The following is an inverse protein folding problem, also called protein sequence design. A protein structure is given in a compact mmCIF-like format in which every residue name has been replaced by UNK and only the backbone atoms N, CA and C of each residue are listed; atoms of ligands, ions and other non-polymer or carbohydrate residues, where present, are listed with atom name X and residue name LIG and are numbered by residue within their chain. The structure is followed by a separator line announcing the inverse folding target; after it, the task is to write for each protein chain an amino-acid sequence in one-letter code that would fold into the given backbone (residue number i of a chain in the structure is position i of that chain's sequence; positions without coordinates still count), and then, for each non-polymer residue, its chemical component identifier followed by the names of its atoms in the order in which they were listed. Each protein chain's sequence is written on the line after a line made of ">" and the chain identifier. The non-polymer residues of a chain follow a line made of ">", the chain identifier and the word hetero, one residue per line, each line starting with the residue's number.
data_IF_458169532596
#
_entry.id   IF_458169532596
#
_cell.length_a   1.000
_cell.length_b   1.000
_cell.length_c   1.000
_cell.angle_alpha   90.00
_cell.angle_beta   90.00
_cell.angle_gamma   90.00
#
_symmetry.space_group_name_H-M   'P 1'
#
loop_
_entity.id
_entity.type
_entity.pdbx_description
1 polymer ?
#
# COMPACT_ATOMS: atom_id res chain seq x y z
N UNK A 1 -3.48 -11.38 -7.94
CA UNK A 1 -2.83 -11.04 -7.45
C UNK A 1 -2.33 -11.83 -6.46
N UNK A 2 -1.32 -12.64 -5.56
CA UNK A 2 -1.10 -13.48 -4.45
C UNK A 2 -0.58 -12.17 -3.56
N UNK A 3 -1.32 -11.83 -2.38
CA UNK A 3 -0.61 -11.46 -1.42
C UNK A 3 -0.48 -12.42 -0.56
N UNK A 4 0.19 -13.87 -0.86
CA UNK A 4 0.73 -14.62 -0.22
C UNK A 4 -0.02 -15.32 0.42
N UNK A 5 -1.85 -15.27 0.71
CA UNK A 5 -2.41 -15.71 1.46
C UNK A 5 -3.42 -16.44 0.59
N UNK A 6 -3.93 -17.76 0.74
CA UNK A 6 -4.94 -18.93 0.41
C UNK A 6 -5.79 -18.30 -0.31
N UNK A 7 -6.93 -19.36 -1.14
CA UNK A 7 -7.40 -18.87 -1.56
C UNK A 7 -8.91 -19.11 -0.64
N UNK A 8 -8.70 -19.87 0.52
CA UNK A 8 -9.65 -20.17 1.41
C UNK A 8 -9.45 -18.64 2.21
N UNK A 9 -8.52 -18.44 2.92
CA UNK A 9 -8.09 -16.63 3.63
C UNK A 9 -9.68 -16.10 2.92
N UNK A 10 -8.92 -15.89 1.63
CA UNK A 10 -9.75 -14.62 1.12
C UNK A 10 -11.26 -14.85 0.66
N UNK A 11 -11.79 -16.26 0.67
CA UNK A 11 -13.05 -16.74 0.59
C UNK A 11 -13.82 -16.14 1.79
N UNK A 12 -13.13 -16.26 2.93
CA UNK A 12 -13.46 -15.31 3.86
C UNK A 12 -14.43 -14.03 3.84
N UNK A 13 -14.05 -13.18 3.21
CA UNK A 13 -14.08 -12.06 2.81
C UNK A 13 -15.61 -11.60 3.12
N UNK A 14 -15.75 -10.90 4.03
CA UNK A 14 -17.17 -10.07 4.37
C UNK A 14 -18.38 -9.79 3.29
N UNK A 15 -17.44 -9.55 2.56
CA UNK A 15 -18.27 -8.25 1.61
C UNK A 15 -18.03 -9.65 -0.07
N UNK A 16 -18.77 -10.38 -0.65
CA UNK A 16 -18.34 -11.25 -1.03
C UNK A 16 -18.77 -11.11 -2.85
N UNK A 17 -20.34 -9.92 -3.10
CA UNK A 17 -21.22 -9.72 -3.52
C UNK A 17 -20.61 -8.70 -4.63
N UNK A 18 -19.84 -8.95 -6.14
CA UNK A 18 -19.45 -8.18 -6.72
C UNK A 18 -20.33 -6.11 -6.77
N UNK A 19 -21.72 -6.77 -6.58
CA UNK A 19 -22.89 -5.91 -7.15
C UNK A 19 -23.36 -5.28 -6.11
N UNK A 20 -22.89 -5.43 -5.07
CA UNK A 20 -23.05 -4.99 -3.40
C UNK A 20 -21.90 -4.42 -3.02
N UNK A 21 -21.86 -3.04 -3.46
CA UNK A 21 -20.88 -2.30 -2.81
C UNK A 21 -21.29 -2.01 -1.28
N UNK A 22 -19.98 -2.31 -0.35
CA UNK A 22 -20.53 -1.94 1.02
C UNK A 22 -20.06 -0.30 1.60
N UNK A 23 -21.15 -0.01 1.87
CA UNK A 23 -20.21 1.62 2.70
C UNK A 23 -19.32 1.79 3.02
N UNK A 24 -18.75 2.52 2.96
CA UNK A 24 -17.49 3.27 3.53
C UNK A 24 -17.35 2.67 5.28
N UNK A 25 -18.25 2.78 5.97
CA UNK A 25 -18.41 2.75 7.39
C UNK A 25 -18.94 1.72 7.54
N UNK A 26 -19.39 0.54 6.89
CA UNK A 26 -20.19 -0.71 7.02
C UNK A 26 -19.39 -1.71 8.21
N UNK A 27 -18.23 -1.94 7.78
CA UNK A 27 -17.08 -2.68 8.83
C UNK A 27 -17.35 -2.33 10.17
N UNK A 28 -17.70 -0.87 10.72
CA UNK A 28 -17.82 -0.16 12.07
C UNK A 28 -19.11 -1.09 12.41
N UNK A 29 -20.61 -1.92 12.22
CA UNK A 29 -21.04 -2.53 12.41
C UNK A 29 -21.59 -3.78 11.99
N UNK A 30 -20.55 -4.17 11.35
CA UNK A 30 -20.62 -5.58 10.59
C UNK A 30 -19.32 -6.65 11.03
N UNK A 31 -18.54 -5.86 12.35
CA UNK A 31 -17.55 -6.52 12.96
C UNK A 31 -17.77 -6.52 14.38
N UNK A 32 -17.09 -7.64 14.82
CA UNK A 32 -17.02 -7.58 16.47
C UNK A 32 -16.40 -6.74 17.28
N UNK A 33 -17.16 -5.85 18.13
CA UNK A 33 -17.08 -4.65 18.89
C UNK A 33 -15.18 -4.63 18.73
N UNK A 34 -14.43 -5.10 18.90
CA UNK A 34 -13.00 -5.01 19.13
C UNK A 34 -12.18 -5.15 17.61
N UNK A 35 -12.76 -5.63 16.99
CA UNK A 35 -12.43 -5.92 15.01
C UNK A 35 -13.09 -3.85 14.87
N UNK A 36 -14.07 -4.02 15.32
CA UNK A 36 -14.54 -2.74 14.34
C UNK A 36 -13.85 -1.77 15.00
N UNK A 37 -13.71 -1.73 15.89
CA UNK A 37 -12.87 -0.44 16.91
C UNK A 37 -11.26 -0.45 16.04
N UNK A 38 -10.70 -1.43 15.88
CA UNK A 38 -9.35 -1.39 15.04
C UNK A 38 -9.50 -1.11 13.48
N UNK A 39 -10.51 -1.30 13.09
CA UNK A 39 -10.80 -0.95 11.87
C UNK A 39 -10.83 0.88 12.01
N UNK A 40 -11.89 1.18 13.10
CA UNK A 40 -11.95 2.74 13.16
C UNK A 40 -10.78 3.84 13.82
N UNK A 41 -10.11 3.06 13.89
CA UNK A 41 -8.31 3.40 14.40
C UNK A 41 -7.64 3.68 13.46
N UNK A 42 -7.40 2.39 12.51
CA UNK A 42 -6.64 2.37 11.45
C UNK A 42 -7.49 3.08 10.35
N UNK A 43 -8.33 3.30 9.98
CA UNK A 43 -9.44 3.86 9.02
C UNK A 43 -8.89 6.04 9.39
N UNK A 44 -9.09 6.24 10.80
CA UNK A 44 -9.11 7.64 10.65
C UNK A 44 -7.51 7.95 11.03
N UNK A 45 -6.43 7.24 11.44
CA UNK A 45 -5.30 7.37 11.93
C UNK A 45 -5.05 7.21 9.34
N UNK A 46 -5.18 6.40 8.83
CA UNK A 46 -5.11 6.64 7.46
C UNK A 46 -5.52 7.83 6.86
N UNK A 47 -6.85 8.47 6.84
CA UNK A 47 -7.24 9.39 6.63
C UNK A 47 -7.18 10.75 7.12
N UNK A 48 -5.88 10.91 8.53
CA UNK A 48 -5.25 11.99 9.05
C UNK A 48 -4.16 12.56 7.89
N UNK A 49 -3.72 11.15 7.94
CA UNK A 49 -2.12 11.14 6.37
C UNK A 49 -2.78 12.38 5.64
N UNK A 50 -1.87 12.98 5.00
CA UNK A 50 -2.11 14.53 4.13
C UNK A 50 -2.23 13.88 2.68
N UNK A 51 -2.92 14.27 2.13
CA UNK A 51 -3.36 14.18 0.84
C UNK A 51 -3.51 12.45 0.35
N UNK A 52 -4.14 11.70 1.74
CA UNK A 52 -4.61 10.59 1.32
C UNK A 52 -6.04 10.62 1.03
N UNK A 53 -6.37 10.06 0.17
CA UNK A 53 -7.89 9.65 -0.27
C UNK A 53 -8.69 8.18 -0.12
N UNK A 54 -9.75 7.98 0.28
CA UNK A 54 -10.27 6.42 0.68
C UNK A 54 -11.52 6.32 -0.66
N UNK A 55 -11.13 5.29 -1.28
CA UNK A 55 -12.08 4.13 -1.99
C UNK A 55 -12.16 2.81 -1.68
N UNK A 56 -13.81 2.45 -2.05
CA UNK A 56 -14.48 1.10 -2.00
C UNK A 56 -14.21 0.74 -2.82
N UNK A 57 -13.40 -0.77 -3.26
CA UNK A 57 -13.59 -0.71 -4.68
C UNK A 57 -13.56 -2.70 -4.75
N UNK A 58 -14.28 -3.19 -5.59
CA UNK A 58 -14.29 -4.64 -5.66
C UNK A 58 -12.96 -4.90 -6.67
N UNK A 59 -11.74 -5.66 -5.88
CA UNK A 59 -10.53 -5.90 -6.79
C UNK A 59 -10.30 -7.33 -7.62
N UNK A 60 -11.74 -7.95 -7.38
CA UNK A 60 -11.79 -9.41 -8.11
C UNK A 60 -12.05 -10.13 -7.38
N UNK A 61 -12.07 -11.93 -7.82
CA UNK A 61 -12.16 -13.08 -6.87
C UNK A 61 -11.91 -13.47 -6.41
N UNK A 62 -10.31 -12.89 -5.68
CA UNK A 62 -9.80 -13.47 -4.92
C UNK A 62 -9.61 -12.06 -3.85
N UNK A 63 -9.52 -10.99 -3.51
CA UNK A 63 -9.47 -9.61 -2.86
C UNK A 63 -11.07 -9.09 -2.33
N UNK A 64 -11.96 -9.31 -3.33
CA UNK A 64 -13.29 -8.74 -3.35
C UNK A 64 -13.23 -7.76 -2.79
N UNK A 65 -14.06 -6.92 -1.80
CA UNK A 65 -14.48 -5.86 -1.83
C UNK A 65 -12.96 -5.25 -0.91
N UNK A 66 -12.40 -4.60 -0.88
CA UNK A 66 -11.35 -3.69 -0.28
C UNK A 66 -11.53 -2.00 -0.02
N UNK A 67 -10.61 -1.43 1.20
CA UNK A 67 -10.68 -0.42 1.45
C UNK A 67 -9.31 0.17 0.78
N UNK A 68 -9.13 0.56 -0.42
CA UNK A 68 -8.00 1.24 -0.90
C UNK A 68 -7.43 2.79 -0.35
N UNK A 69 -6.70 3.22 -0.01
CA UNK A 69 -5.89 3.87 0.21
C UNK A 69 -5.03 4.43 -0.60
N UNK A 70 -5.02 6.04 -0.80
CA UNK A 70 -4.13 6.46 -2.21
C UNK A 70 -3.50 7.59 -1.53
N UNK A 71 -2.52 8.49 -2.36
CA UNK A 71 -2.16 9.87 -2.18
C UNK A 71 -1.74 10.13 -4.28
N UNK A 72 -2.78 10.39 -4.47
CA UNK A 72 -2.92 10.65 -6.08
C UNK A 72 -3.10 9.72 -6.75
N UNK A 73 -2.31 9.24 -7.51
CA UNK A 73 -2.20 8.03 -8.91
C UNK A 73 -1.69 6.99 -7.50
N UNK A 74 -0.90 7.05 -6.82
CA UNK A 74 -0.55 6.50 -5.79
C UNK A 74 -0.64 5.82 -4.73
N UNK A 75 -0.20 4.29 -4.71
CA UNK A 75 -1.60 3.32 -3.77
C UNK A 75 -0.58 3.29 -2.03
N UNK A 76 -1.28 3.87 -1.52
CA UNK A 76 -0.40 3.41 -0.09
C UNK A 76 -0.57 2.08 0.61
N UNK A 77 -2.06 1.84 0.80
CA UNK A 77 -2.34 0.19 0.80
C UNK A 77 -3.65 0.27 0.50
N UNK A 78 -4.31 -1.26 1.38
CA UNK A 78 -5.87 -1.77 0.83
C UNK A 78 -5.74 -2.16 2.46
N UNK A 79 -7.05 -1.67 2.92
CA UNK A 79 -7.90 -2.53 3.98
C UNK A 79 -8.57 -3.92 3.52
N UNK A 80 -8.77 -5.05 4.20
CA UNK A 80 -9.01 -5.88 3.90
C UNK A 80 -10.27 -6.64 4.95
N UNK A 81 -11.17 -7.03 5.15
CA UNK A 81 -12.48 -7.20 6.10
C UNK A 81 -12.80 -8.79 5.95
N UNK A 82 -12.35 -9.98 6.29
CA UNK A 82 -12.17 -11.29 6.32
C UNK A 82 -12.37 -11.73 7.49
N UNK A 83 -13.73 -12.29 7.60
CA UNK A 83 -14.23 -13.30 8.72
C UNK A 83 -14.20 -12.04 9.31
N UNK A 84 -13.93 -12.58 11.03
CA UNK A 84 -14.54 -11.43 12.34
C UNK A 84 -13.20 -10.27 12.55
N UNK A 85 -12.16 -10.55 11.33
CA UNK A 85 -10.97 -9.29 11.44
C UNK A 85 -11.22 -8.23 10.15
N UNK A 86 -9.72 -7.68 9.91
CA UNK A 86 -9.18 -7.16 9.66
C UNK A 86 -7.59 -7.12 9.44
N UNK A 87 -7.27 -6.82 8.14
CA UNK A 87 -5.74 -7.13 7.95
C UNK A 87 -5.42 -6.11 6.65
N UNK A 88 -4.20 -5.72 6.31
CA UNK A 88 -3.84 -4.82 5.04
C UNK A 88 -2.78 -5.42 4.25
N UNK A 89 -2.73 -5.02 3.18
CA UNK A 89 -2.00 -5.44 1.97
C UNK A 89 -1.10 -3.56 1.33
N UNK A 90 -0.02 -3.92 1.43
CA UNK A 90 0.57 -2.88 1.14
C UNK A 90 1.80 -3.35 0.07
N UNK A 91 2.22 -2.00 -1.30
CA UNK A 91 3.76 -2.43 -1.81
C UNK A 91 4.93 -1.47 -1.28
N UNK A 92 6.00 -2.56 -1.39
CA UNK A 92 7.41 -1.84 -1.73
C UNK A 92 8.13 -1.71 -2.75
N UNK A 93 8.41 -0.24 -2.94
CA UNK A 93 9.31 -0.75 -4.36
C UNK A 93 10.59 -0.66 -3.83
N UNK A 94 11.59 -0.97 -4.48
CA UNK A 94 13.50 -0.81 -4.42
C UNK A 94 13.67 0.38 -3.51
N UNK A 95 12.88 1.71 -3.81
CA UNK A 95 13.40 2.69 -3.52
C UNK A 95 12.74 2.73 -1.84
N UNK A 96 11.79 2.24 -1.98
CA UNK A 96 10.74 2.70 -0.40
C UNK A 96 12.15 1.43 0.58
N UNK A 97 11.94 0.18 -0.35
CA UNK A 97 12.88 -0.62 1.00
C UNK A 97 13.90 -0.05 1.34
N UNK A 98 14.82 0.60 0.52
CA UNK A 98 16.27 1.02 0.70
C UNK A 98 15.91 2.39 1.93
N UNK A 99 14.91 2.92 1.82
CA UNK A 99 14.30 3.94 3.14
C UNK A 99 14.16 3.37 4.13
N UNK A 100 13.77 2.97 4.34
CA UNK A 100 13.22 1.68 5.59
C UNK A 100 13.86 1.31 6.35
N UNK A 101 15.54 0.81 5.50
CA UNK A 101 16.89 0.95 6.43
C UNK A 101 17.18 1.95 7.12
N UNK A 102 16.94 3.24 6.92
CA UNK A 102 16.78 3.99 8.01
C UNK A 102 16.09 4.57 8.39
N UNK A 103 15.07 4.02 8.84
CA UNK A 103 13.55 4.41 9.69
C UNK A 103 14.33 3.76 11.12
N UNK A 104 15.12 3.18 11.35
CA UNK A 104 15.22 2.46 12.39
C UNK A 104 14.88 1.00 12.37
N UNK A 105 14.43 0.43 14.11
CA UNK A 105 13.81 -0.52 14.13
C UNK A 105 12.58 -0.47 13.98
N UNK A 106 12.07 -1.58 13.13
CA UNK A 106 10.75 -1.74 12.78
C UNK A 106 9.77 -2.77 13.79
N UNK A 107 8.90 -2.55 13.92
CA UNK A 107 7.80 -2.91 15.15
C UNK A 107 7.57 -4.75 14.31
N UNK A 108 8.03 -5.86 15.12
CA UNK A 108 8.43 -7.33 14.56
C UNK A 108 7.50 -7.76 13.48
N UNK A 109 6.12 -7.99 14.12
CA UNK A 109 5.21 -8.17 13.09
C UNK A 109 4.92 -7.30 11.85
N UNK A 110 5.27 -6.33 11.42
CA UNK A 110 5.78 -5.21 10.64
C UNK A 110 6.99 -5.82 9.58
N UNK A 111 8.34 -6.01 10.47
CA UNK A 111 9.21 -6.74 9.81
C UNK A 111 9.05 -8.27 9.18
N UNK A 112 8.65 -8.97 9.99
CA UNK A 112 7.94 -9.98 9.44
C UNK A 112 7.28 -9.94 8.16
N UNK A 113 6.38 -9.77 7.80
CA UNK A 113 5.32 -8.98 6.83
C UNK A 113 5.92 -8.69 5.72
N UNK A 114 7.08 -7.87 5.89
CA UNK A 114 7.94 -7.69 4.64
C UNK A 114 9.00 -8.69 4.20
N UNK A 115 9.95 -9.78 5.81
CA UNK A 115 10.72 -10.30 5.01
C UNK A 115 9.67 -11.53 4.42
N UNK A 116 8.34 -11.82 4.91
CA UNK A 116 7.50 -13.26 4.19
C UNK A 116 7.04 -12.66 2.92
N UNK A 117 7.35 -11.46 2.64
CA UNK A 117 6.56 -10.80 1.43
C UNK A 117 7.16 -11.60 -0.31
N UNK A 118 6.10 -11.15 -1.02
CA UNK A 118 6.45 -12.17 -1.90
C UNK A 118 6.74 -10.92 -3.21
N UNK A 119 7.87 -10.84 -4.22
CA UNK A 119 8.10 -10.16 -4.67
C UNK A 119 7.25 -10.03 -6.55
N UNK A 120 6.96 -9.58 -6.80
CA UNK A 120 5.99 -9.41 -8.04
C UNK A 120 6.98 -7.75 -9.36
N UNK A 121 7.97 -8.59 -10.12
CA UNK A 121 7.86 -7.74 -10.52
C UNK A 121 8.82 -6.23 -10.03
N UNK A 122 8.46 -4.64 -10.10
CA UNK A 122 9.68 -4.09 -9.19
C UNK A 122 8.81 -3.89 -7.61
N UNK A 123 7.72 -4.64 -7.51
CA UNK A 123 6.82 -4.40 -6.06
C UNK A 123 7.34 -5.81 -5.28
N UNK A 124 7.39 -5.26 -3.38
CA UNK A 124 7.32 -6.63 -2.93
C UNK A 124 6.05 -6.29 -2.33
N UNK A 125 5.35 -7.56 -2.16
CA UNK A 125 3.06 -7.25 -1.79
C UNK A 125 3.70 -7.72 -0.61
N UNK A 126 3.49 -6.82 0.68
CA UNK A 126 3.40 -7.49 2.27
C UNK A 126 1.74 -7.62 2.59
N UNK A 127 1.86 -8.07 3.57
CA UNK A 127 0.31 -8.45 4.16
C UNK A 127 0.75 -8.42 5.66
N UNK A 128 -0.62 -7.74 6.43
CA UNK A 128 -0.30 -7.69 7.94
C UNK A 128 -1.45 -8.04 8.57
N UNK A 129 -1.78 -8.90 9.62
CA UNK A 129 -2.99 -9.38 10.06
C UNK A 129 -3.08 -7.77 10.96
N UNK A 130 -4.27 -7.13 11.27
CA UNK A 130 -4.47 -5.94 12.19
C UNK A 130 -5.04 -6.60 13.64
N UNK A 131 -4.74 -7.41 14.30
CA UNK A 131 -5.30 -8.45 15.08
C UNK A 131 -5.12 -7.52 16.49
N UNK A 132 -4.40 -6.60 17.04
CA UNK A 132 -4.17 -5.97 18.03
C UNK A 132 -3.98 -4.27 17.65
N UNK A 133 -4.33 -3.74 18.44
CA UNK A 133 -4.24 -2.54 18.84
C UNK A 133 -2.76 -1.92 18.48
N UNK A 134 -1.90 -2.65 18.91
CA UNK A 134 -0.08 -2.90 19.13
C UNK A 134 0.37 -2.66 17.20
N UNK A 135 -0.46 -3.43 16.51
CA UNK A 135 -0.32 -3.61 15.34
C UNK A 135 -0.64 -2.55 14.71
N UNK A 136 -1.83 -2.14 15.11
CA UNK A 136 -2.46 -1.35 14.26
C UNK A 136 -1.54 0.29 14.41
N UNK A 137 -0.96 0.42 15.16
CA UNK A 137 -0.57 1.89 15.97
C UNK A 137 0.85 1.84 15.09
N UNK A 138 1.58 0.19 15.35
CA UNK A 138 3.37 0.27 14.48
C UNK A 138 3.25 0.22 12.81
N UNK A 139 1.31 -0.07 12.06
CA UNK A 139 1.28 0.14 10.97
C UNK A 139 1.11 1.16 10.83
N UNK A 140 0.16 2.07 11.33
CA UNK A 140 0.10 4.12 11.40
C UNK A 140 1.25 4.48 11.29
N UNK A 141 2.32 4.14 12.12
CA UNK A 141 3.53 5.10 12.28
C UNK A 141 4.31 4.47 10.75
N UNK A 142 4.13 3.29 10.26
CA UNK A 142 4.92 3.02 9.02
C UNK A 142 4.11 3.71 7.67
N UNK A 143 2.57 3.83 7.92
CA UNK A 143 1.90 4.45 6.84
C UNK A 143 2.39 5.76 7.12
N UNK A 144 2.20 6.72 8.14
CA UNK A 144 2.69 8.15 7.90
C UNK A 144 3.98 7.95 7.46
N UNK A 145 5.19 7.52 7.46
CA UNK A 145 6.41 7.49 6.45
C UNK A 145 6.27 7.42 5.26
N UNK A 146 5.49 6.20 4.65
CA UNK A 146 5.16 5.69 3.26
C UNK A 146 4.05 6.90 2.83
N UNK A 147 3.58 7.46 3.18
CA UNK A 147 2.61 8.71 2.76
C UNK A 147 3.62 9.95 2.78
N UNK A 148 4.71 10.23 3.18
CA UNK A 148 5.48 11.41 3.18
C UNK A 148 6.75 11.20 2.11
N UNK A 149 6.95 10.00 1.54
CA UNK A 149 7.64 9.58 0.29
C UNK A 149 6.70 9.28 -0.55
N UNK A 150 5.38 9.12 -0.74
CA UNK A 150 4.37 9.20 -2.06
C UNK A 150 4.28 10.48 -2.40
N UNK A 151 4.52 11.34 -1.23
CA UNK A 151 3.95 12.72 -1.53
C UNK A 151 5.16 13.59 -2.19
N UNK A 152 6.39 13.37 -2.39
CA UNK A 152 7.61 13.39 -2.33
C UNK A 152 7.20 13.82 -3.88
N UNK A 153 7.96 14.52 -5.08
CA UNK A 153 7.91 14.90 -6.49
C UNK A 153 8.67 13.89 -7.18
N UNK A 154 8.74 13.01 -7.59
CA UNK A 154 9.66 12.30 -8.80
C UNK A 154 10.80 13.77 -9.09
N UNK A 155 11.95 13.08 -8.70
CA UNK A 155 13.19 14.20 -9.45
C UNK A 155 12.71 14.32 -10.99
N UNK A 156 12.86 15.93 -11.17
CA UNK A 156 12.41 16.16 -12.71
C UNK A 156 13.64 14.89 -13.51
N UNK A 157 12.99 14.26 -14.66
CA UNK A 157 13.65 13.54 -15.22
C UNK A 157 15.01 14.38 -16.31
N UNK A 158 16.16 14.48 -15.79
CA UNK A 158 17.17 14.65 -16.46
C UNK A 158 17.12 14.15 -18.01
N UNK A 159 16.31 14.66 -19.19
CA UNK A 159 16.10 13.90 -20.52
C UNK A 159 18.00 13.82 -20.46
N UNK A 160 18.20 12.81 -21.72
CA UNK A 160 19.45 12.40 -21.85
C UNK A 160 19.82 13.99 -22.34
N UNK A 161 20.94 14.33 -21.76
CA UNK A 161 22.22 15.55 -22.21
C UNK A 161 21.79 15.47 -24.35
N UNK A 162 21.39 16.75 -24.53
CA UNK A 162 21.73 16.44 -26.13
C UNK A 162 23.14 16.20 -26.34
N UNK A 163 23.37 15.35 -27.21
CA UNK A 163 25.22 14.73 -27.54
C UNK A 163 25.32 16.51 -28.40
N UNK A 164 26.22 16.93 -28.01
CA UNK A 164 26.92 18.23 -28.79
C UNK A 164 27.31 17.70 -30.22
N UNK A 165 26.77 18.60 -31.13
CA UNK A 165 27.18 17.83 -32.77
C UNK A 165 28.65 18.19 -32.79
N UNK A 166 29.47 17.23 -33.40
CA UNK A 166 30.92 17.23 -33.33
C UNK A 166 30.63 18.11 -34.02
N UNK A 167 31.11 19.52 -34.47
CA UNK A 167 31.24 20.42 -35.49
C UNK A 167 32.58 19.23 -36.51
N UNK A 168 32.38 18.79 -38.00
CA UNK A 168 32.64 18.69 -38.90
C UNK A 168 33.49 19.40 -39.60
N UNK A 169 34.53 20.38 -38.90
CA UNK A 169 35.11 20.97 -40.14
C UNK A 169 35.51 20.31 -41.16
N UNK A 170 34.80 20.74 -42.36
CA UNK A 170 35.61 20.39 -44.04
C UNK A 170 37.27 20.76 -44.26
N UNK A 171 37.76 20.38 -44.68
CA UNK A 171 38.80 20.89 -45.14
C UNK A 171 38.39 21.24 -46.61
N UNK A 172 38.29 22.46 -47.27
CA UNK A 172 38.38 22.44 -48.57
C UNK A 172 39.68 22.28 -48.84
N UNK A 173 39.69 21.34 -50.52
CA UNK A 173 40.82 20.99 -51.37
C UNK A 173 40.89 22.08 -52.30
N UNK A 174 41.66 22.22 -52.52
CA UNK A 174 42.46 22.89 -54.15
C UNK A 174 41.63 22.10 -55.22
#
# INVERSE_FOLDING_TARGET
>A
MSSGRSSAYWSGNRYPDPDAEPERTAPLHDLPAAAAARFKAVRGGLLAIDGVAESVKYMGASWRWSWEYGIGSRKLCWLHVVGGGISTTFTLSDMEESRLRGVGRLPADLARAIAEAQRTGPLRWCWLDLGDRRIVDGFLTFARRKGEWLSERPAPHRGPRPRSAKHLDDPEAE
#
